data_IF_214094244647
#
_entry.id   IF_214094244647
#
_cell.length_a   1.000
_cell.length_b   1.000
_cell.length_c   1.000
_cell.angle_alpha   90.00
_cell.angle_beta   90.00
_cell.angle_gamma   90.00
#
_symmetry.space_group_name_H-M   'P 1'
#
loop_
_entity.id
_entity.type
_entity.pdbx_description
1 polymer ?
#
# COMPACT_ATOMS: atom_id res chain seq x y z
N UNK A 1 -27.26 -43.44 -33.56
CA UNK A 1 -27.08 -41.54 -33.38
C UNK A 1 -26.00 -41.60 -32.30
N UNK A 2 -25.08 -40.78 -32.54
CA UNK A 2 -23.80 -40.98 -31.69
C UNK A 2 -24.07 -39.23 -31.31
N UNK A 3 -24.31 -38.84 -30.15
CA UNK A 3 -24.22 -37.51 -29.29
C UNK A 3 -22.60 -37.28 -29.06
N UNK A 4 -21.97 -36.86 -30.21
CA UNK A 4 -20.40 -36.37 -30.06
C UNK A 4 -20.87 -35.08 -28.84
N UNK A 5 -20.27 -34.97 -27.53
CA UNK A 5 -19.45 -34.21 -26.98
C UNK A 5 -18.37 -33.56 -26.98
N UNK A 6 -18.34 -32.29 -27.44
CA UNK A 6 -17.52 -31.30 -27.67
C UNK A 6 -17.45 -30.58 -26.47
N UNK A 7 -15.85 -31.40 -25.77
CA UNK A 7 -15.39 -30.33 -25.06
C UNK A 7 -14.72 -29.44 -25.53
N UNK A 8 -14.91 -28.20 -25.20
CA UNK A 8 -14.27 -27.11 -25.66
C UNK A 8 -13.34 -26.75 -24.48
N UNK A 9 -12.42 -27.56 -24.74
CA UNK A 9 -10.97 -27.03 -23.67
C UNK A 9 -10.73 -25.41 -24.22
N UNK A 10 -11.03 -25.07 -23.25
CA UNK A 10 -9.92 -23.45 -23.12
C UNK A 10 -8.80 -23.94 -22.62
N UNK A 11 -7.97 -23.64 -23.81
CA UNK A 11 -6.06 -23.79 -23.34
C UNK A 11 -6.03 -22.72 -22.76
N UNK A 12 -6.04 -22.61 -21.10
CA UNK A 12 -5.70 -21.41 -20.65
C UNK A 12 -3.87 -21.77 -20.37
N UNK A 13 -3.32 -21.31 -21.53
CA UNK A 13 -1.36 -21.51 -21.50
C UNK A 13 -1.29 -20.19 -20.13
N UNK A 14 -0.83 -20.59 -19.30
CA UNK A 14 0.24 -19.51 -18.53
C UNK A 14 0.60 -18.43 -19.33
N UNK A 15 0.47 -17.38 -18.85
CA UNK A 15 0.97 -16.45 -19.67
C UNK A 15 2.27 -16.29 -19.71
N UNK A 16 3.10 -16.25 -20.35
CA UNK A 16 4.61 -16.17 -20.44
C UNK A 16 5.59 -14.98 -19.87
N UNK A 17 4.70 -14.08 -19.59
CA UNK A 17 5.03 -12.73 -19.51
C UNK A 17 4.28 -12.04 -18.83
N UNK A 18 4.93 -10.82 -17.85
CA UNK A 18 3.93 -10.23 -16.94
C UNK A 18 3.12 -9.09 -17.70
N UNK A 19 3.65 -8.47 -18.79
CA UNK A 19 3.26 -7.93 -19.82
C UNK A 19 2.13 -8.02 -20.16
N UNK A 20 1.56 -9.10 -19.92
CA UNK A 20 0.41 -9.83 -20.60
C UNK A 20 -1.04 -9.65 -19.56
N UNK A 21 -0.43 -9.70 -18.21
CA UNK A 21 -1.57 -9.55 -17.57
C UNK A 21 -1.50 -8.37 -16.36
N UNK A 22 -0.26 -7.58 -16.94
CA UNK A 22 -0.20 -6.44 -15.56
C UNK A 22 0.50 -5.30 -16.67
N UNK A 23 0.22 -4.19 -16.72
CA UNK A 23 0.34 -3.08 -17.86
C UNK A 23 0.77 -1.57 -16.87
N UNK A 24 2.31 -1.15 -16.93
CA UNK A 24 2.51 -0.22 -15.71
C UNK A 24 2.57 1.07 -17.12
N UNK A 25 2.13 1.90 -16.06
CA UNK A 25 2.22 3.25 -16.34
C UNK A 25 2.51 4.51 -15.18
N UNK A 26 3.44 5.27 -15.72
CA UNK A 26 4.43 6.19 -14.87
C UNK A 26 4.04 7.62 -15.62
N UNK A 27 3.47 8.77 -14.54
CA UNK A 27 3.73 10.04 -14.88
C UNK A 27 3.74 10.84 -13.64
N UNK A 28 4.62 12.37 -13.83
CA UNK A 28 4.24 13.08 -12.46
C UNK A 28 3.36 14.84 -13.12
N UNK A 29 2.79 14.15 -11.55
CA UNK A 29 1.23 15.52 -11.67
C UNK A 29 1.75 16.41 -10.58
N UNK A 30 0.99 17.93 -11.00
CA UNK A 30 1.28 18.80 -10.15
C UNK A 30 0.11 18.77 -8.49
N UNK A 31 0.87 18.72 -7.63
CA UNK A 31 0.30 18.62 -6.43
C UNK A 31 0.84 17.76 -5.42
N UNK A 32 0.82 17.66 -4.26
CA UNK A 32 0.64 16.54 -3.37
C UNK A 32 -0.67 16.00 -2.96
N UNK A 33 -0.45 14.74 -2.80
CA UNK A 33 -1.88 13.75 -1.89
C UNK A 33 -1.61 14.37 -0.32
N UNK A 34 -3.02 15.33 -0.05
CA UNK A 34 -3.12 15.51 1.35
C UNK A 34 -2.07 16.20 1.92
N UNK A 35 -3.07 17.61 2.81
CA UNK A 35 -2.67 18.27 3.58
C UNK A 35 -1.96 19.65 3.59
N UNK A 36 -2.44 20.70 3.43
CA UNK A 36 -1.57 22.25 3.29
C UNK A 36 -2.35 22.21 1.68
N UNK A 37 -1.44 23.91 2.01
CA UNK A 37 -1.10 24.48 0.98
C UNK A 37 -0.35 23.93 -0.33
N UNK A 38 -0.77 23.51 -1.45
CA UNK A 38 -0.25 23.30 -2.68
C UNK A 38 0.85 24.17 -2.79
N UNK A 39 1.76 24.26 -3.45
CA UNK A 39 2.53 25.05 -3.76
C UNK A 39 3.28 24.48 -5.08
N UNK A 40 3.40 25.61 -6.10
CA UNK A 40 4.44 25.16 -7.52
C UNK A 40 5.62 23.92 -7.29
N UNK A 41 5.68 23.80 -6.05
CA UNK A 41 7.43 22.66 -5.75
C UNK A 41 6.65 21.55 -5.52
N UNK A 42 5.59 21.17 -5.04
CA UNK A 42 4.66 20.48 -4.69
C UNK A 42 4.32 19.65 -6.03
N UNK A 43 5.37 18.35 -6.19
CA UNK A 43 4.30 17.39 -6.97
C UNK A 43 4.08 16.36 -6.83
N UNK A 44 3.81 15.12 -7.18
CA UNK A 44 3.11 13.52 -7.35
C UNK A 44 4.23 12.87 -8.52
N UNK A 45 4.78 12.04 -7.84
CA UNK A 45 5.05 10.46 -8.87
C UNK A 45 4.16 9.39 -8.85
N UNK A 46 3.44 9.53 -10.00
CA UNK A 46 2.20 8.04 -9.96
C UNK A 46 2.46 7.21 -10.43
N UNK A 47 2.71 5.99 -10.37
CA UNK A 47 2.95 4.74 -11.30
C UNK A 47 1.63 4.09 -11.34
N UNK A 48 0.88 3.65 -11.84
CA UNK A 48 -0.18 2.80 -12.17
C UNK A 48 0.18 1.08 -12.53
N UNK A 49 -0.19 0.27 -11.81
CA UNK A 49 -1.05 -1.17 -12.22
C UNK A 49 -1.83 -1.37 -12.75
N UNK A 50 -2.25 -1.46 -14.21
CA UNK A 50 -3.49 -2.09 -14.45
C UNK A 50 -3.06 -4.00 -14.52
N UNK A 51 -3.85 -4.59 -14.11
CA UNK A 51 -4.01 -5.78 -13.81
C UNK A 51 -5.30 -6.55 -14.78
N UNK A 52 -5.22 -7.22 -15.50
CA UNK A 52 -5.85 -8.37 -15.76
C UNK A 52 -7.08 -9.02 -15.04
N UNK A 53 -7.94 -9.62 -15.64
CA UNK A 53 -9.40 -10.25 -14.62
C UNK A 53 -8.78 -11.72 -13.71
N UNK A 54 -8.66 -11.42 -12.97
CA UNK A 54 -9.09 -12.56 -11.56
C UNK A 54 -6.91 -12.34 -10.99
N UNK A 55 -6.18 -11.31 -11.76
CA UNK A 55 -5.31 -11.07 -11.17
C UNK A 55 -5.18 -10.71 -9.92
N UNK A 56 -4.06 -10.23 -9.19
CA UNK A 56 -4.03 -9.65 -8.16
C UNK A 56 -2.45 -9.11 -7.56
N UNK A 57 -2.49 -7.81 -7.26
CA UNK A 57 -0.86 -7.61 -6.42
C UNK A 57 -1.15 -7.37 -4.77
N UNK A 58 0.16 -6.81 -4.31
CA UNK A 58 -0.09 -6.81 -2.67
C UNK A 58 0.06 -5.20 -2.25
N UNK A 59 -0.09 -5.35 -1.31
CA UNK A 59 0.29 -4.34 -0.38
C UNK A 59 0.93 -4.52 0.77
N UNK A 60 1.69 -2.86 1.36
CA UNK A 60 3.06 -3.46 2.11
C UNK A 60 2.83 -4.56 3.06
N UNK A 61 1.51 -5.37 3.49
CA UNK A 61 1.67 -6.54 4.25
C UNK A 61 1.21 -7.41 3.22
N UNK A 62 1.95 -8.09 2.76
CA UNK A 62 1.01 -8.98 1.90
C UNK A 62 0.27 -10.50 2.49
N UNK A 63 0.01 -10.52 3.79
CA UNK A 63 -0.68 -11.21 4.23
C UNK A 63 0.20 -12.66 4.17
N UNK A 64 -0.90 -13.96 4.20
CA UNK A 64 -0.36 -15.64 4.69
C UNK A 64 0.51 -15.57 3.32
N UNK A 65 0.87 -14.92 2.12
CA UNK A 65 1.95 -15.25 1.39
C UNK A 65 1.76 -14.33 0.20
N UNK A 66 3.00 -14.21 -0.80
CA UNK A 66 3.07 -13.21 -1.43
C UNK A 66 4.27 -12.41 -1.19
N UNK A 67 4.30 -11.34 -1.66
CA UNK A 67 5.81 -9.99 -1.44
C UNK A 67 5.19 -8.92 -1.67
N UNK A 68 5.20 -8.06 -0.80
CA UNK A 68 5.08 -6.36 -0.98
C UNK A 68 6.16 -6.06 -2.46
N UNK A 69 5.51 -4.73 -2.84
CA UNK A 69 5.91 -4.39 -3.86
C UNK A 69 6.98 -3.74 -3.28
N UNK A 70 8.76 -3.12 -3.92
CA UNK A 70 9.24 -2.49 -3.27
C UNK A 70 9.57 -1.41 -4.20
N UNK A 71 9.54 -0.07 -4.09
CA UNK A 71 9.81 1.37 -5.06
C UNK A 71 10.51 1.90 -4.35
N UNK A 72 11.70 2.44 -5.44
CA UNK A 72 13.18 3.09 -5.06
C UNK A 72 12.81 3.95 -6.04
N UNK A 73 13.12 5.49 -5.67
CA UNK A 73 13.09 6.31 -6.11
C UNK A 73 13.80 7.38 -6.09
N UNK A 74 15.10 7.94 -7.25
CA UNK A 74 15.46 8.91 -7.17
C UNK A 74 15.90 9.49 -7.76
N UNK A 75 15.49 11.18 -7.26
CA UNK A 75 15.30 12.43 -7.25
C UNK A 75 17.13 12.95 -7.49
N UNK A 76 17.44 14.11 -7.94
CA UNK A 76 18.28 15.25 -8.30
C UNK A 76 18.52 15.77 -6.66
N UNK A 77 19.37 15.71 -6.79
CA UNK A 77 20.41 16.80 -5.30
C UNK A 77 19.40 18.11 -4.83
N UNK A 78 18.66 18.21 -3.65
CA UNK A 78 18.10 19.50 -3.14
C UNK A 78 16.30 18.72 -3.43
N UNK A 79 16.42 17.08 -3.90
CA UNK A 79 14.62 17.58 -4.00
C UNK A 79 14.11 16.41 -2.62
N UNK A 80 13.37 16.97 -1.69
CA UNK A 80 12.52 16.18 -0.76
C UNK A 80 11.97 15.07 -1.35
N UNK A 81 12.15 13.35 -1.36
CA UNK A 81 11.25 12.61 -1.61
C UNK A 81 10.45 11.73 -0.72
N UNK A 82 9.09 12.03 -0.45
CA UNK A 82 8.64 11.37 0.64
C UNK A 82 8.18 9.87 0.43
N UNK A 83 7.20 9.83 1.70
CA UNK A 83 7.02 7.99 1.67
C UNK A 83 6.29 7.53 0.79
N UNK A 84 6.29 6.54 -0.27
CA UNK A 84 5.13 5.92 -0.93
C UNK A 84 4.01 6.24 -0.71
N UNK A 85 2.74 5.76 -0.91
CA UNK A 85 1.17 6.29 -0.48
C UNK A 85 0.54 5.02 -1.54
N UNK A 86 0.08 4.10 -0.65
CA UNK A 86 -0.66 3.31 -1.42
C UNK A 86 -2.16 3.10 -0.57
N UNK A 87 -3.44 2.99 -2.08
CA UNK A 87 -4.68 3.08 -1.22
C UNK A 87 -5.03 1.69 -0.05
N UNK A 88 -5.38 1.69 0.63
CA UNK A 88 -5.85 0.84 1.78
C UNK A 88 -6.48 -0.50 0.91
N UNK A 89 -5.54 -1.98 1.44
CA UNK A 89 -5.50 -3.09 0.56
C UNK A 89 -7.15 -3.76 0.54
N UNK A 90 -7.91 -4.56 -0.15
CA UNK A 90 -8.73 -5.45 -0.34
C UNK A 90 -8.18 -6.57 0.61
N UNK A 91 -8.39 -7.77 1.13
CA UNK A 91 -8.64 -8.63 1.89
C UNK A 91 -9.48 -9.82 0.81
N UNK A 92 -8.20 -10.28 0.16
CA UNK A 92 -8.19 -11.10 -0.81
C UNK A 92 -8.27 -12.76 -0.45
N UNK A 93 -8.88 -13.39 -0.56
CA UNK A 93 -9.32 -15.13 -0.07
C UNK A 93 -8.58 -15.86 -0.87
N UNK A 94 -7.32 -16.42 -0.88
CA UNK A 94 -6.99 -17.69 -1.43
C UNK A 94 -7.00 -18.91 -0.41
N UNK A 95 -6.21 -19.81 -1.51
CA UNK A 95 -6.29 -21.19 -0.98
C UNK A 95 -5.66 -21.73 0.03
N UNK A 96 -4.22 -20.22 0.05
CA UNK A 96 -3.30 -20.86 1.12
C UNK A 96 -3.26 -19.34 2.05
N UNK A 97 -4.49 -18.84 2.53
CA UNK A 97 -5.11 -18.32 3.33
C UNK A 97 -5.13 -16.63 2.72
N UNK A 98 -5.79 -15.28 3.42
CA UNK A 98 -6.14 -14.52 3.38
C UNK A 98 -4.56 -13.48 3.02
N UNK A 99 -4.85 -12.64 1.72
CA UNK A 99 -3.82 -11.91 0.92
C UNK A 99 -4.33 -10.44 1.49
N UNK A 100 -3.21 -9.38 1.47
CA UNK A 100 -4.09 -7.96 1.44
C UNK A 100 -3.00 -7.62 -0.09
N UNK A 101 -4.42 -7.02 -1.03
CA UNK A 101 -3.83 -6.32 -2.15
C UNK A 101 -4.66 -6.07 -2.97
N UNK A 102 -4.68 -5.67 -3.70
CA UNK A 102 -5.51 -4.90 -5.24
C UNK A 102 -5.41 -5.83 -6.38
N UNK A 103 -7.33 -5.80 -6.51
CA UNK A 103 -7.70 -6.07 -8.00
C UNK A 103 -7.80 -4.85 -8.98
N UNK A 104 -7.89 -5.61 -10.33
CA UNK A 104 -8.27 -4.55 -11.46
C UNK A 104 -6.85 -3.42 -11.42
N UNK A 105 -6.48 -2.50 -10.88
CA UNK A 105 -5.89 -1.55 -10.82
C UNK A 105 -5.57 -1.24 -9.24
N UNK A 106 -4.12 0.01 -8.94
CA UNK A 106 -3.78 0.12 -8.40
C UNK A 106 -2.52 1.16 -8.24
N UNK A 107 -2.27 2.49 -7.58
CA UNK A 107 -1.60 3.76 -8.05
C UNK A 107 -0.71 3.63 -7.20
N UNK A 108 0.77 4.01 -6.92
CA UNK A 108 1.27 4.04 -6.01
C UNK A 108 1.45 5.85 -6.21
N UNK A 109 1.85 6.44 -5.21
CA UNK A 109 1.79 7.76 -5.02
C UNK A 109 3.53 7.80 -4.42
N UNK A 110 4.17 8.91 -4.75
CA UNK A 110 5.33 9.56 -3.96
C UNK A 110 5.12 10.98 -3.93
N UNK A 111 4.70 11.59 -2.83
CA UNK A 111 4.89 12.54 -2.96
C UNK A 111 6.36 13.44 -3.10
N UNK A 112 7.03 14.34 -3.70
CA UNK A 112 8.32 15.00 -4.18
C UNK A 112 7.97 16.36 -3.76
N UNK A 113 8.59 17.05 -3.57
CA UNK A 113 8.81 18.64 -3.49
C UNK A 113 10.28 19.10 -3.76
N UNK A 114 10.14 20.23 -5.43
CA UNK A 114 11.64 20.34 -5.78
C UNK A 114 11.81 21.41 -5.20
N UNK A 115 13.50 22.21 -5.34
CA UNK A 115 13.89 23.48 -4.93
C UNK A 115 13.39 24.54 -5.32
N UNK A 116 13.24 24.40 -6.37
CA UNK A 116 12.90 25.08 -7.67
C UNK A 116 11.75 24.54 -9.09
N UNK A 117 11.94 25.55 -9.83
CA UNK A 117 11.22 25.14 -11.45
C UNK A 117 12.15 24.78 -12.46
N UNK A 118 13.19 24.50 -12.22
CA UNK A 118 13.88 24.11 -13.28
C UNK A 118 13.33 22.99 -13.57
N UNK A 119 13.58 22.22 -15.28
CA UNK A 119 13.62 21.15 -15.63
C UNK A 119 14.57 19.87 -15.02
N UNK A 120 14.12 18.93 -14.76
CA UNK A 120 15.17 18.07 -13.87
C UNK A 120 14.72 16.54 -14.51
N UNK A 121 15.23 15.34 -13.95
CA UNK A 121 15.50 13.77 -14.58
C UNK A 121 14.76 13.07 -13.23
N UNK A 122 13.79 12.33 -12.86
CA UNK A 122 13.40 11.51 -11.95
C UNK A 122 13.21 10.12 -11.89
N UNK A 123 14.16 9.53 -11.51
CA UNK A 123 14.32 7.78 -12.05
C UNK A 123 13.59 6.83 -10.83
N UNK A 124 12.88 6.08 -11.15
CA UNK A 124 12.23 5.24 -10.13
C UNK A 124 12.66 3.79 -10.85
N UNK A 125 12.63 2.88 -9.88
CA UNK A 125 12.48 1.50 -9.69
C UNK A 125 11.77 0.27 -8.85
N UNK A 126 10.75 -0.04 -9.67
CA UNK A 126 9.72 -0.97 -8.86
C UNK A 126 9.93 -2.08 -9.36
N UNK A 127 9.97 -3.30 -8.08
CA UNK A 127 9.56 -4.44 -8.21
C UNK A 127 8.19 -4.91 -7.81
N UNK A 128 7.33 -5.98 -8.60
CA UNK A 128 6.54 -6.13 -7.63
C UNK A 128 6.05 -7.47 -8.35
N UNK A 129 4.80 -8.42 -7.39
CA UNK A 129 4.68 -9.59 -7.74
C UNK A 129 3.22 -9.89 -8.23
N UNK A 130 2.72 -10.07 -9.44
CA UNK A 130 1.12 -10.29 -9.61
C UNK A 130 1.02 -11.72 -9.43
N UNK A 131 -0.16 -11.98 -9.21
CA UNK A 131 -0.43 -13.59 -8.67
C UNK A 131 -2.59 -14.05 -9.42
N UNK A 132 -2.59 -15.04 -9.71
CA UNK A 132 -3.83 -15.84 -9.71
C UNK A 132 -3.27 -17.30 -9.47
N UNK A 133 -3.11 -18.06 -10.58
CA UNK A 133 -3.10 -19.62 -10.31
C UNK A 133 -1.63 -19.85 -9.85
N UNK A 134 -0.17 -18.85 -10.39
CA UNK A 134 0.81 -18.53 -10.65
C UNK A 134 1.33 -17.18 -10.18
N UNK A 135 2.35 -16.73 -9.51
CA UNK A 135 2.89 -15.98 -9.46
C UNK A 135 3.89 -15.34 -10.29
N UNK A 136 4.10 -14.03 -10.97
CA UNK A 136 4.88 -13.50 -11.76
C UNK A 136 5.26 -12.36 -11.46
N UNK A 137 7.17 -12.59 -11.29
CA UNK A 137 7.91 -10.75 -10.67
C UNK A 137 7.71 -9.86 -12.10
N UNK A 138 7.62 -9.06 -11.63
CA UNK A 138 7.69 -7.79 -12.30
C UNK A 138 9.12 -6.61 -12.08
N UNK A 139 9.44 -6.62 -12.66
CA UNK A 139 10.42 -5.38 -12.63
C UNK A 139 10.55 -4.48 -13.36
N UNK A 140 11.07 -2.88 -13.40
CA UNK A 140 10.61 -1.46 -14.18
C UNK A 140 11.17 -0.67 -13.45
N UNK A 141 12.40 -0.64 -14.54
CA UNK A 141 12.99 0.79 -14.07
C UNK A 141 13.00 2.12 -15.42
N UNK A 142 12.62 2.93 -14.55
CA UNK A 142 12.13 4.21 -15.63
C UNK A 142 12.76 5.65 -15.45
N UNK A 143 12.99 6.57 -16.47
CA UNK A 143 13.10 7.98 -15.86
C UNK A 143 12.40 9.03 -16.60
N UNK A 144 11.99 9.97 -16.05
CA UNK A 144 10.72 10.65 -16.63
C UNK A 144 11.24 12.03 -16.02
N UNK A 145 11.42 12.67 -17.57
CA UNK A 145 11.34 14.25 -17.30
C UNK A 145 10.49 15.16 -16.40
N UNK A 146 10.86 15.90 -15.70
CA UNK A 146 9.71 16.79 -14.97
C UNK A 146 9.99 18.09 -15.59
N UNK A 147 8.81 18.53 -16.02
CA UNK A 147 9.22 19.70 -16.67
C UNK A 147 9.19 21.45 -16.22
N UNK A 148 9.50 22.59 -16.50
CA UNK A 148 9.62 23.62 -15.18
C UNK A 148 8.03 23.84 -15.36
N UNK A 149 7.37 23.62 -16.16
CA UNK A 149 5.39 23.72 -15.64
C UNK A 149 4.99 22.87 -15.76
N UNK A 150 4.22 21.77 -15.30
CA UNK A 150 3.48 21.05 -15.14
C UNK A 150 2.34 21.26 -15.40
N UNK A 151 1.01 20.51 -15.73
CA UNK A 151 -0.20 20.88 -15.84
C UNK A 151 -1.03 20.39 -14.31
N UNK A 152 -1.84 21.46 -13.82
CA UNK A 152 -2.90 20.74 -12.84
C UNK A 152 -2.94 19.60 -12.79
N UNK A 153 -2.51 18.20 -11.84
CA UNK A 153 -3.07 17.15 -11.86
C UNK A 153 -4.47 16.77 -12.09
N UNK A 154 -5.31 15.60 -12.55
CA UNK A 154 -6.31 15.89 -12.09
C UNK A 154 -6.40 14.94 -10.87
N UNK A 155 -7.57 15.70 -9.94
CA UNK A 155 -7.46 15.06 -8.76
C UNK A 155 -8.04 13.48 -8.58
N UNK A 156 -8.60 13.41 -9.47
CA UNK A 156 -8.58 11.63 -9.49
C UNK A 156 -7.28 10.48 -9.57
N UNK A 157 -6.02 11.56 -10.43
CA UNK A 157 -5.23 10.92 -10.35
C UNK A 157 -4.40 10.50 -8.84
N UNK A 158 -4.69 11.68 -8.32
CA UNK A 158 -4.03 11.48 -6.28
C UNK A 158 -5.04 10.84 -5.77
N UNK A 159 -5.36 9.55 -5.10
CA UNK A 159 -5.84 8.29 -4.33
C UNK A 159 -5.72 9.03 -3.16
N UNK A 160 -6.19 9.02 -2.09
CA UNK A 160 -6.13 9.23 -0.39
C UNK A 160 -5.31 8.09 -0.04
N UNK A 161 -4.49 8.27 0.80
CA UNK A 161 -3.30 7.46 1.51
C UNK A 161 -4.44 6.64 2.38
N UNK A 162 -4.10 5.42 2.68
CA UNK A 162 -4.75 4.46 3.46
C UNK A 162 -4.20 5.03 4.36
N UNK A 163 -3.11 5.49 4.80
CA UNK A 163 -3.26 5.87 6.48
C UNK A 163 -3.72 7.69 6.58
N UNK A 164 -4.80 8.43 5.74
CA UNK A 164 -4.99 9.67 5.35
C UNK A 164 -6.70 9.52 5.32
N UNK A 165 -7.27 8.36 5.80
CA UNK A 165 -8.49 8.43 5.74
C UNK A 165 -9.61 9.61 6.55
N UNK A 166 -10.87 9.46 5.72
CA UNK A 166 -11.56 10.65 6.15
C UNK A 166 -11.44 11.09 7.47
N UNK A 167 -11.63 11.95 7.79
CA UNK A 167 -12.10 12.61 9.55
C UNK A 167 -13.19 11.65 9.76
N UNK A 168 -12.91 10.79 10.87
CA UNK A 168 -13.76 9.63 11.63
C UNK A 168 -13.66 8.22 11.19
N UNK A 169 -12.49 8.27 9.83
CA UNK A 169 -11.89 7.13 10.23
C UNK A 169 -10.57 6.72 10.59
N UNK A 170 -10.06 7.77 11.29
CA UNK A 170 -8.80 7.83 12.23
C UNK A 170 -9.32 7.39 13.43
N UNK A 171 -7.66 6.66 13.91
CA UNK A 171 -8.40 5.90 15.11
C UNK A 171 -6.75 6.66 16.48
N UNK A 172 -7.43 6.51 17.80
CA UNK A 172 -6.13 7.03 18.57
C UNK A 172 -5.29 5.62 19.13
N UNK A 173 -3.91 6.07 18.72
CA UNK A 173 -3.20 4.38 18.86
C UNK A 173 -2.32 5.15 19.79
N UNK A 174 -2.04 4.12 20.38
CA UNK A 174 -0.34 4.44 21.52
C UNK A 174 0.04 3.02 21.58
N UNK A 175 1.33 2.71 21.94
CA UNK A 175 2.05 1.75 22.32
C UNK A 175 2.34 1.71 24.04
N UNK A 176 1.57 0.38 24.99
CA UNK A 176 2.09 0.04 25.49
C UNK A 176 2.49 -1.05 26.23
N UNK A 177 3.92 -1.03 26.38
CA UNK A 177 4.97 -1.85 26.52
C UNK A 177 4.99 -2.27 24.97
N UNK A 178 4.91 -3.61 25.01
CA UNK A 178 5.20 -4.31 23.62
C UNK A 178 3.81 -5.01 22.53
N UNK A 179 2.83 -3.87 23.57
CA UNK A 179 1.86 -3.75 22.63
C UNK A 179 1.17 -2.68 22.10
N UNK A 180 0.62 -2.66 20.94
CA UNK A 180 0.14 -1.75 20.16
C UNK A 180 -1.41 -1.74 20.65
N UNK A 181 -2.26 -0.62 21.15
CA UNK A 181 -3.51 -0.34 21.64
C UNK A 181 -4.26 0.80 20.47
N UNK A 182 -5.25 0.40 20.01
CA UNK A 182 -5.84 0.76 18.79
C UNK A 182 -7.27 1.18 19.33
N UNK A 183 -7.98 2.36 19.64
CA UNK A 183 -9.30 3.14 19.74
C UNK A 183 -10.40 1.77 18.87
N UNK A 184 -11.27 1.61 19.62
CA UNK A 184 -12.44 0.82 19.14
C UNK A 184 -13.22 2.00 18.70
N UNK A 185 -13.53 1.79 17.02
CA UNK A 185 -14.69 2.71 16.14
C UNK A 185 -16.17 2.38 16.78
N UNK A 186 -16.58 3.52 16.98
CA UNK A 186 -17.86 3.30 18.03
C UNK A 186 -18.96 2.44 16.84
N UNK A 187 -19.61 1.55 17.05
CA UNK A 187 -20.55 0.93 16.67
C UNK A 187 -20.28 -0.09 15.81
N UNK A 188 -18.86 -0.83 16.02
CA UNK A 188 -18.44 -2.16 15.54
C UNK A 188 -18.26 -2.87 15.98
N UNK A 189 -18.32 -4.36 16.13
CA UNK A 189 -18.50 -5.42 16.38
C UNK A 189 -17.65 -7.01 15.73
N UNK A 190 -17.16 -7.48 16.82
CA UNK A 190 -15.83 -8.56 15.86
C UNK A 190 -14.57 -8.01 16.05
N UNK A 191 -13.91 -9.05 15.88
CA UNK A 191 -12.07 -9.02 16.23
C UNK A 191 -12.01 -8.47 15.04
N UNK A 192 -11.15 -7.05 14.85
CA UNK A 192 -10.68 -6.55 13.59
C UNK A 192 -9.12 -7.39 13.11
N UNK A 193 -8.60 -7.05 11.62
CA UNK A 193 -7.13 -7.51 11.25
C UNK A 193 -6.75 -6.19 12.00
N UNK A 194 -5.03 -6.52 12.45
CA UNK A 194 -4.00 -5.09 12.18
C UNK A 194 -3.58 -5.31 11.09
N UNK A 195 -3.11 -4.60 10.20
CA UNK A 195 -2.20 -4.37 9.22
C UNK A 195 -1.43 -3.27 9.15
N UNK A 196 -0.38 -3.09 9.33
CA UNK A 196 0.51 -2.10 9.37
C UNK A 196 1.79 -2.26 8.03
N UNK A 197 2.34 -0.75 7.95
CA UNK A 197 3.32 -0.73 7.08
C UNK A 197 4.74 -1.69 7.26
N UNK A 198 5.23 -2.47 6.94
CA UNK A 198 6.42 -3.48 7.64
C UNK A 198 7.53 -2.19 7.95
N UNK A 199 7.98 -2.47 8.89
CA UNK A 199 9.45 -1.56 9.56
C UNK A 199 9.93 -2.79 9.79
N UNK A 200 11.44 -2.92 9.59
CA UNK A 200 12.42 -4.14 9.53
C UNK A 200 12.20 -4.62 11.00
N UNK A 201 12.03 -3.96 11.78
CA UNK A 201 12.55 -4.18 13.34
C UNK A 201 11.08 -4.23 14.40
N UNK A 202 9.49 -4.44 13.64
CA UNK A 202 8.96 -4.45 13.64
C UNK A 202 7.33 -5.39 13.30
N UNK A 203 7.39 -6.33 14.20
CA UNK A 203 6.18 -7.46 13.63
C UNK A 203 4.73 -7.72 14.53
N UNK A 204 3.75 -7.97 13.96
CA UNK A 204 2.64 -9.00 14.94
C UNK A 204 3.41 -10.01 15.92
N UNK A 205 3.48 -9.96 17.44
CA UNK A 205 3.40 -10.93 18.18
C UNK A 205 2.51 -12.21 17.36
N UNK A 206 2.83 -13.25 18.65
CA UNK A 206 1.87 -14.73 17.99
C UNK A 206 0.45 -14.70 19.18
N UNK A 207 0.56 -13.83 19.38
CA UNK A 207 -0.88 -13.67 20.62
C UNK A 207 -1.82 -13.46 19.91
N UNK A 208 -2.51 -13.63 20.22
CA UNK A 208 -4.27 -13.01 19.53
C UNK A 208 -4.55 -11.98 20.60
N UNK A 209 -5.37 -11.40 19.69
CA UNK A 209 -5.46 -9.10 20.50
C UNK A 209 -6.31 -9.30 21.01
N UNK A 210 -6.45 -8.61 22.65
CA UNK A 210 -6.80 -8.66 23.46
C UNK A 210 -7.83 -7.62 22.91
N UNK A 211 -9.11 -7.88 23.40
CA UNK A 211 -10.33 -6.79 23.65
C UNK A 211 -10.29 -6.02 24.98
N UNK A 212 -10.42 -4.63 25.22
CA UNK A 212 -9.94 -3.59 25.78
C UNK A 212 -11.63 -2.99 26.08
N UNK A 213 -11.69 -2.01 27.24
CA UNK A 213 -13.07 -1.25 27.29
C UNK A 213 -12.92 -0.74 26.38
N UNK A 214 -12.29 0.45 25.58
CA UNK A 214 -12.06 1.38 25.04
C UNK A 214 -11.41 0.90 23.09
N UNK A 215 -10.56 -0.44 23.14
CA UNK A 215 -9.70 -0.47 22.38
C UNK A 215 -9.98 -2.31 22.27
N UNK A 216 -8.69 -2.37 21.22
CA UNK A 216 -8.02 -3.39 21.18
C UNK A 216 -6.54 -3.12 21.13
N UNK A 217 -5.83 -4.36 21.71
CA UNK A 217 -3.98 -4.64 21.80
C UNK A 217 -3.72 -5.63 21.65
N UNK A 218 -2.91 -5.10 20.46
CA UNK A 218 -2.10 -6.23 19.89
C UNK A 218 -1.05 -6.46 20.12
N UNK A 219 -0.20 -7.60 20.24
CA UNK A 219 0.90 -7.78 20.54
C UNK A 219 1.79 -7.39 19.26
N UNK A 220 2.84 -6.51 19.61
CA UNK A 220 4.13 -6.51 19.03
C UNK A 220 5.21 -7.25 19.42
N UNK A 221 5.79 -7.60 18.19
CA UNK A 221 7.53 -7.76 18.67
C UNK A 221 8.30 -6.85 17.83
N UNK A 222 9.12 -6.10 18.92
CA UNK A 222 9.70 -5.01 18.51
C UNK A 222 11.58 -5.36 18.46
N UNK A 223 11.98 -5.29 17.72
CA UNK A 223 14.11 -5.20 17.75
C UNK A 223 14.46 -3.81 18.45
N UNK A 224 14.33 -3.66 19.53
CA UNK A 224 14.94 -2.32 19.63
C UNK A 224 15.99 -1.91 19.05
N UNK A 225 16.95 -2.94 19.12
CA UNK A 225 18.12 -2.53 18.80
C UNK A 225 18.53 -2.53 17.21
N UNK A 226 17.17 -2.45 16.63
CA UNK A 226 17.35 -2.18 15.07
C UNK A 226 16.84 -0.63 14.84
N UNK A 227 16.35 -0.39 16.06
CA UNK A 227 16.28 1.47 15.46
C UNK A 227 17.52 1.88 15.46
N UNK A 228 17.61 3.24 14.64
CA UNK A 228 18.94 4.15 14.71
C UNK A 228 18.88 4.94 16.36
N UNK A 229 19.99 5.31 17.04
CA UNK A 229 20.07 5.59 17.66
C UNK A 229 19.10 7.06 17.88
N UNK A 230 18.57 7.38 18.92
CA UNK A 230 17.80 8.85 19.13
C UNK A 230 16.75 8.81 18.33
N UNK A 231 16.54 8.02 17.31
CA UNK A 231 15.27 7.95 16.28
C UNK A 231 13.65 7.64 16.82
N UNK A 232 12.96 8.62 16.31
CA UNK A 232 11.58 8.11 16.94
C UNK A 232 10.70 8.17 15.16
N UNK A 233 10.52 6.84 15.04
CA UNK A 233 9.73 5.44 14.19
C UNK A 233 8.38 5.88 14.59
N UNK A 234 7.47 6.13 12.80
CA UNK A 234 6.07 5.77 13.04
C UNK A 234 5.70 4.90 12.33
N UNK A 235 4.49 3.58 13.09
CA UNK A 235 3.98 2.83 12.59
C UNK A 235 2.70 3.26 12.46
N UNK A 236 2.71 3.07 10.83
CA UNK A 236 1.12 3.97 10.06
C UNK A 236 0.52 1.84 9.83
N UNK A 237 -0.67 2.34 10.19
CA UNK A 237 -1.35 0.84 9.76
C UNK A 237 -2.93 0.98 9.60
N UNK A 238 -3.63 0.11 9.72
CA UNK A 238 -5.26 -0.12 9.63
C UNK A 238 -5.58 -1.24 10.37
N UNK A 239 -6.91 -0.87 11.01
CA UNK A 239 -7.35 -1.56 11.46
C UNK A 239 -8.64 -2.25 10.96
N UNK A 240 -9.28 -3.37 10.23
CA UNK A 240 -9.52 -4.00 9.38
C UNK A 240 -10.72 -4.52 9.81
N UNK A 241 -12.18 -4.53 10.02
CA UNK A 241 -13.03 -4.91 10.10
C UNK A 241 -14.12 -5.35 9.16
N UNK A 242 -14.03 -6.65 8.83
CA UNK A 242 -14.82 -7.44 8.00
C UNK A 242 -16.00 -8.20 8.46
N UNK A 243 -17.25 -8.74 7.78
CA UNK A 243 -18.12 -8.92 8.21
C UNK A 243 -19.11 -9.50 6.80
N UNK A 244 -19.94 -10.50 6.76
CA UNK A 244 -20.49 -11.16 5.92
C UNK A 244 -21.17 -9.82 4.55
N UNK A 245 -20.91 -8.72 4.81
CA UNK A 245 -21.85 -7.60 4.26
C UNK A 245 -21.04 -6.14 3.75
N UNK A 246 -20.08 -6.21 4.47
CA UNK A 246 -19.22 -4.88 4.44
C UNK A 246 -18.17 -5.49 5.58
N UNK A 247 -16.95 -4.30 4.75
CA UNK A 247 -15.37 -4.08 4.99
C UNK A 247 -15.54 -2.55 5.12
N UNK A 248 -15.23 -2.53 6.32
CA UNK A 248 -14.44 -1.19 6.74
C UNK A 248 -13.32 -0.73 7.32
N UNK A 249 -12.58 0.12 6.93
CA UNK A 249 -10.94 0.21 7.26
C UNK A 249 -11.04 1.25 7.81
N UNK A 250 -9.99 1.49 8.95
CA UNK A 250 -10.03 2.88 9.80
C UNK A 250 -8.40 2.71 9.98
N UNK A 251 -7.90 3.85 9.86
CA UNK A 251 -5.93 4.35 9.83
C UNK A 251 -6.28 4.63 11.29
N UNK A 252 -5.11 4.23 11.72
CA UNK A 252 -3.81 4.70 12.91
C UNK A 252 -2.70 5.02 12.65
N UNK A 253 -2.20 5.98 13.37
CA UNK A 253 -0.45 5.85 13.81
C UNK A 253 0.08 6.19 14.87
N UNK A 254 1.36 5.74 15.13
CA UNK A 254 1.88 5.52 16.49
C UNK A 254 2.83 6.02 16.81
N UNK A 255 3.73 6.50 17.29
CA UNK A 255 5.24 6.84 17.46
C UNK A 255 5.73 5.55 18.05
N UNK A 256 6.61 5.37 17.56
CA UNK A 256 7.60 4.03 18.61
C UNK A 256 8.95 5.00 19.20
N UNK A 257 9.16 5.01 20.05
CA UNK A 257 10.40 5.18 20.51
C UNK A 257 11.43 4.32 20.82
N UNK A 258 13.24 4.52 20.98
CA UNK A 258 13.64 3.71 21.08
C UNK A 258 14.18 3.69 23.09
#
# INVERSE_FOLDING_TARGET
MALGLSVHGVDESMPSSINEVCRVRSSIVAGAPAVGRMTERDLTLVIALELDEDWHTYWWDAGSWGAPPRLRVSAPEGWDVGPTILPAPECISTDLGPVYGYHESVRFQVPLRRPDASPAELKYELDWLVCKEACLLGMQSNTLRVPSMLAKGDPRDLQEDANHLAPGRRLRSRLLGDSLWVEHPKGRVGQPKLVFRPLDAVSLGQADPAKQKEGWAFPLEIRRQDFPEESTVTLHGLLIFSDDEARETYAFSTMLNN
#
